data_IF_693885727830
#
_entry.id   IF_693885727830
#
_cell.length_a   1.000
_cell.length_b   1.000
_cell.length_c   1.000
_cell.angle_alpha   90.00
_cell.angle_beta   90.00
_cell.angle_gamma   90.00
#
_symmetry.space_group_name_H-M   'P 1'
#
loop_
_entity.id
_entity.type
_entity.pdbx_description
1 polymer ?
#
# COMPACT_ATOMS: atom_id res chain seq x y z
N UNK A 1 -15.37 23.67 4.61
CA UNK A 1 -14.77 22.46 5.37
C UNK A 1 -14.97 20.94 4.40
N UNK A 2 -15.47 21.11 3.61
CA UNK A 2 -15.88 19.93 2.59
C UNK A 2 -13.83 19.24 1.78
N UNK A 3 -13.42 20.59 1.38
CA UNK A 3 -12.44 20.67 0.73
C UNK A 3 -11.30 20.46 1.89
N UNK A 4 -11.26 20.43 2.95
CA UNK A 4 -10.33 19.78 3.85
C UNK A 4 -9.89 17.90 3.82
N UNK A 5 -8.95 17.72 3.42
CA UNK A 5 -8.58 16.51 3.00
C UNK A 5 -8.88 16.04 4.57
N UNK A 6 -8.94 14.70 5.09
CA UNK A 6 -9.52 13.74 6.23
C UNK A 6 -10.54 14.29 6.95
N UNK A 7 -10.99 15.67 6.91
CA UNK A 7 -12.09 16.56 7.96
C UNK A 7 -13.24 15.27 7.83
N UNK A 8 -13.91 15.89 9.06
CA UNK A 8 -14.98 14.59 9.16
C UNK A 8 -16.21 14.84 8.08
N UNK A 9 -16.23 16.07 7.47
CA UNK A 9 -16.90 16.36 6.21
C UNK A 9 -16.81 15.90 4.92
N UNK A 10 -15.03 15.68 4.83
CA UNK A 10 -14.77 15.12 3.90
C UNK A 10 -15.06 13.44 3.53
N UNK A 11 -15.21 12.83 4.85
CA UNK A 11 -15.37 11.36 5.06
C UNK A 11 -16.57 10.88 4.55
N UNK A 12 -17.15 11.83 5.01
CA UNK A 12 -19.23 11.78 4.89
C UNK A 12 -19.26 12.13 3.31
N UNK A 13 -18.72 13.28 3.05
CA UNK A 13 -18.96 13.02 1.14
C UNK A 13 -18.53 12.29 0.29
N UNK A 14 -17.03 11.40 0.82
CA UNK A 14 -16.59 10.09 0.61
C UNK A 14 -17.60 8.62 0.09
N UNK A 15 -18.01 9.13 1.62
CA UNK A 15 -18.59 7.59 1.93
C UNK A 15 -19.72 7.77 1.21
N UNK A 16 -20.72 9.05 0.73
CA UNK A 16 -21.83 9.56 -0.33
C UNK A 16 -21.18 8.48 -1.29
N UNK A 17 -19.73 8.99 -1.88
CA UNK A 17 -19.53 8.82 -2.91
C UNK A 17 -19.95 7.53 -3.27
N UNK A 18 -19.39 6.75 -2.51
CA UNK A 18 -19.23 4.98 -2.24
C UNK A 18 -20.13 4.68 -2.60
N UNK A 19 -21.42 5.22 -1.75
CA UNK A 19 -22.73 4.48 -1.93
C UNK A 19 -22.98 4.33 -2.83
N UNK A 20 -22.70 5.95 -3.77
CA UNK A 20 -23.67 5.99 -4.62
C UNK A 20 -23.09 5.27 -5.71
N UNK A 21 -21.90 4.94 -6.23
CA UNK A 21 -21.11 3.96 -6.66
C UNK A 21 -22.22 2.59 -6.52
N UNK A 22 -22.19 2.14 -5.39
CA UNK A 22 -22.53 0.72 -5.56
C UNK A 22 -24.13 0.88 -5.93
N UNK A 23 -25.20 1.91 -5.31
CA UNK A 23 -26.24 1.95 -6.19
C UNK A 23 -26.57 1.98 -7.78
N UNK A 24 -25.56 2.38 -8.06
CA UNK A 24 -25.25 2.82 -9.74
C UNK A 24 -24.84 1.76 -10.38
N UNK A 25 -23.70 1.09 -9.95
CA UNK A 25 -23.39 0.02 -10.52
C UNK A 25 -22.97 -1.09 -10.50
N UNK A 26 -23.92 -1.35 -8.98
CA UNK A 26 -23.90 -2.62 -8.26
C UNK A 26 -22.79 -2.61 -7.45
N UNK A 27 -22.80 -4.13 -6.31
CA UNK A 27 -21.89 -4.57 -5.59
C UNK A 27 -20.69 -4.70 -6.29
N UNK A 28 -19.31 -4.05 -5.59
CA UNK A 28 -17.73 -4.33 -5.97
C UNK A 28 -17.56 -5.95 -5.99
N UNK A 29 -17.38 -5.71 -7.88
CA UNK A 29 -16.52 -7.48 -7.98
C UNK A 29 -14.98 -7.54 -7.17
N UNK A 30 -14.23 -6.66 -6.36
CA UNK A 30 -13.53 -6.47 -5.99
C UNK A 30 -12.97 -5.43 -4.83
N UNK A 31 -12.99 -6.44 -3.60
CA UNK A 31 -12.74 -5.10 -2.12
C UNK A 31 -11.70 -5.58 -1.73
N UNK A 32 -10.61 -4.21 -1.85
CA UNK A 32 -9.23 -4.98 -1.68
C UNK A 32 -9.14 -3.59 0.08
N UNK A 33 -8.18 -4.01 0.69
CA UNK A 33 -7.08 -3.57 2.07
C UNK A 33 -6.15 -3.65 2.20
N UNK A 34 -5.13 -2.38 1.58
CA UNK A 34 -4.14 -2.64 1.82
C UNK A 34 -3.11 -1.82 2.78
N UNK A 35 -2.39 -2.93 3.74
CA UNK A 35 -2.03 -2.86 5.11
C UNK A 35 -0.43 -2.65 4.76
N UNK A 36 0.15 -1.59 5.70
CA UNK A 36 2.27 -1.85 5.09
C UNK A 36 2.48 -2.79 6.49
N UNK A 37 2.42 -3.93 5.82
CA UNK A 37 3.42 -5.41 6.67
C UNK A 37 4.63 -4.89 6.85
N UNK A 38 5.17 -3.53 7.10
CA UNK A 38 6.57 -3.68 6.64
C UNK A 38 7.98 -4.45 7.11
N UNK A 39 7.26 -5.02 8.06
CA UNK A 39 8.70 -6.36 8.87
C UNK A 39 8.31 -7.46 8.14
N UNK A 40 7.80 -7.46 7.03
CA UNK A 40 7.83 -8.83 6.46
C UNK A 40 8.22 -8.62 4.72
N UNK A 41 9.13 -7.16 4.73
CA UNK A 41 9.34 -6.96 3.12
C UNK A 41 10.65 -7.03 3.30
N UNK A 42 11.35 -8.69 3.32
CA UNK A 42 12.93 -8.57 2.84
C UNK A 42 13.49 -7.35 2.47
N UNK A 43 13.16 -6.95 1.07
CA UNK A 43 13.65 -6.00 0.07
C UNK A 43 13.88 -4.43 0.77
N UNK A 44 12.91 -4.35 1.33
CA UNK A 44 12.59 -2.68 2.73
C UNK A 44 13.89 -2.84 3.60
N UNK A 45 13.78 -4.19 4.70
CA UNK A 45 15.02 -4.55 5.59
C UNK A 45 15.99 -4.18 4.98
N UNK A 46 16.40 -5.05 3.87
CA UNK A 46 17.70 -5.30 3.24
C UNK A 46 18.51 -3.56 3.31
N UNK A 47 17.48 -2.95 2.28
CA UNK A 47 17.63 -1.56 2.16
C UNK A 47 18.05 -0.66 2.97
N UNK A 48 17.11 -0.85 4.35
CA UNK A 48 17.50 -0.18 5.77
C UNK A 48 18.25 -0.61 5.99
N UNK A 49 18.75 -1.79 6.30
CA UNK A 49 20.14 -2.26 6.86
C UNK A 49 21.71 -1.60 6.11
N UNK A 50 20.85 -1.33 4.77
CA UNK A 50 22.24 -1.18 3.82
C UNK A 50 22.71 0.98 4.13
N UNK A 51 21.42 1.20 4.31
CA UNK A 51 21.80 2.67 4.42
C UNK A 51 21.91 3.26 5.43
N UNK A 52 21.56 2.55 6.61
CA UNK A 52 22.01 2.67 8.43
C UNK A 52 23.28 2.20 8.78
N UNK A 53 23.36 1.02 8.48
CA UNK A 53 24.65 -0.22 8.62
C UNK A 53 25.80 -0.34 7.90
N UNK A 54 25.80 -0.23 6.40
CA UNK A 54 26.21 -0.57 4.86
C UNK A 54 26.61 -2.02 5.47
N UNK A 55 25.31 -2.59 5.48
CA UNK A 55 25.19 -4.37 5.44
C UNK A 55 24.58 -4.80 4.50
N UNK A 56 24.95 -5.66 3.58
CA UNK A 56 24.17 -6.35 2.20
C UNK A 56 23.92 -7.47 3.53
N UNK A 57 22.19 -7.86 3.80
CA UNK A 57 21.58 -8.52 4.96
C UNK A 57 20.81 -9.50 3.83
N UNK A 58 20.85 -10.47 4.51
CA UNK A 58 20.59 -11.89 3.36
C UNK A 58 19.70 -12.68 3.76
N UNK A 59 19.03 -13.62 3.38
CA UNK A 59 17.62 -13.97 3.14
C UNK A 59 17.56 -15.30 4.43
N UNK A 60 18.85 -15.68 4.70
CA UNK A 60 18.61 -16.45 6.37
C UNK A 60 18.98 -15.60 7.40
N UNK A 61 19.45 -14.88 6.67
CA UNK A 61 20.14 -13.47 7.93
C UNK A 61 18.58 -12.72 8.36
N UNK A 62 18.04 -12.73 7.48
CA UNK A 62 16.99 -11.78 7.32
C UNK A 62 15.63 -12.65 8.54
N UNK A 63 15.20 -13.99 8.39
CA UNK A 63 14.48 -15.30 8.98
C UNK A 63 14.81 -15.35 10.29
N UNK A 64 16.48 -14.99 10.68
CA UNK A 64 16.71 -15.27 11.83
C UNK A 64 16.77 -13.85 12.40
N UNK A 65 16.47 -12.49 12.17
CA UNK A 65 16.34 -11.58 12.70
C UNK A 65 14.77 -11.16 13.50
N UNK A 66 14.98 -10.82 14.78
CA UNK A 66 14.04 -10.61 15.63
C UNK A 66 13.14 -9.15 15.24
N UNK A 67 11.52 -10.06 15.27
CA UNK A 67 10.61 -8.39 14.92
C UNK A 67 11.06 -7.44 15.87
N UNK A 68 12.16 -7.57 16.93
CA UNK A 68 12.19 -6.42 17.43
C UNK A 68 13.26 -5.29 17.02
N UNK A 69 14.40 -6.01 16.25
CA UNK A 69 15.10 -5.57 15.94
C UNK A 69 14.37 -5.11 14.08
N UNK A 70 13.79 -5.63 13.58
CA UNK A 70 12.92 -5.32 12.26
C UNK A 70 11.94 -3.97 12.44
N UNK A 71 11.64 -3.99 13.91
CA UNK A 71 10.71 -3.04 13.94
C UNK A 71 11.62 -1.51 14.15
N UNK A 72 12.78 -1.26 14.91
CA UNK A 72 13.93 -0.68 15.14
C UNK A 72 14.28 -0.14 13.85
N UNK A 73 15.24 -0.79 12.86
CA UNK A 73 15.45 -0.29 11.51
C UNK A 73 14.15 0.45 11.27
N UNK A 74 12.55 -0.17 10.83
CA UNK A 74 11.84 0.23 10.38
C UNK A 74 11.45 2.48 11.27
N UNK A 75 11.53 1.90 12.51
CA UNK A 75 11.11 3.59 13.30
C UNK A 75 12.23 4.54 13.21
N UNK A 76 13.36 4.06 12.98
CA UNK A 76 14.66 4.53 12.50
C UNK A 76 14.65 5.63 11.23
N UNK A 77 13.67 4.96 10.23
CA UNK A 77 13.59 5.77 8.99
C UNK A 77 12.05 5.67 8.57
N UNK A 78 11.07 5.64 8.81
CA UNK A 78 9.50 6.05 9.07
C UNK A 78 9.37 6.26 7.60
N UNK A 79 10.29 7.52 6.98
CA UNK A 79 10.04 8.15 5.45
C UNK A 79 10.18 6.90 4.37
N UNK A 80 11.56 6.67 4.65
CA UNK A 80 11.76 5.57 3.09
C UNK A 80 10.89 4.68 3.26
N UNK A 81 10.29 3.95 4.25
CA UNK A 81 8.85 3.27 4.29
C UNK A 81 7.64 3.68 3.95
N UNK A 82 7.70 4.71 4.63
CA UNK A 82 6.15 5.15 3.66
C UNK A 82 6.17 5.44 1.76
N UNK A 83 7.58 5.91 1.44
CA UNK A 83 7.99 6.25 0.39
C UNK A 83 7.80 4.74 -0.47
N UNK A 84 8.32 3.88 0.26
CA UNK A 84 8.33 2.14 -0.55
C UNK A 84 6.92 1.77 -0.55
N UNK A 85 6.25 1.82 0.22
CA UNK A 85 4.59 1.36 0.61
C UNK A 85 4.23 2.22 -0.74
N UNK A 86 3.76 3.79 -0.87
CA UNK A 86 3.65 4.38 -1.70
C UNK A 86 3.52 3.75 -3.40
N UNK A 87 5.00 3.57 -3.54
CA UNK A 87 5.82 2.83 -4.33
C UNK A 87 5.04 1.54 -4.63
N UNK A 88 4.96 0.62 -4.17
CA UNK A 88 4.35 -0.76 -4.50
C UNK A 88 3.11 -0.40 -4.67
N UNK A 89 2.07 0.55 -3.37
CA UNK A 89 0.56 0.55 -3.84
C UNK A 89 0.68 1.09 -5.82
N UNK A 90 1.44 2.33 -6.21
CA UNK A 90 1.66 2.47 -7.67
C UNK A 90 1.63 1.93 -8.26
N UNK A 91 2.92 0.21 -8.20
CA UNK A 91 2.88 -0.56 -9.39
C UNK A 91 1.63 -1.32 -9.24
N UNK A 92 1.31 -1.77 -8.45
CA UNK A 92 0.10 -2.64 -8.10
C UNK A 92 -1.05 -2.10 -8.89
N UNK A 93 -1.35 -0.75 -8.71
CA UNK A 93 -2.49 0.10 -9.77
C UNK A 93 -1.60 -0.06 -11.25
N UNK A 94 -0.47 0.20 -11.48
CA UNK A 94 0.16 -0.03 -13.21
C UNK A 94 -0.39 -1.49 -13.45
N UNK A 95 -0.09 -2.78 -12.44
CA UNK A 95 -0.38 -3.97 -12.94
C UNK A 95 -1.87 -4.21 -13.03
N UNK A 96 -2.69 -3.53 -11.66
CA UNK A 96 -4.27 -3.68 -12.01
C UNK A 96 -4.31 -2.81 -13.70
N UNK A 97 -3.93 -2.21 -14.26
CA UNK A 97 -4.36 -1.39 -15.33
C UNK A 97 -3.82 -1.68 -17.02
N UNK A 98 -2.78 -3.18 -16.93
CA UNK A 98 -2.10 -3.62 -17.55
C UNK A 98 -3.37 -4.17 -18.19
N UNK A 99 -2.73 -4.70 -19.51
CA UNK A 99 -3.92 -5.44 -21.03
C UNK A 99 -3.76 -6.64 -20.41
N UNK A 100 -2.74 -7.37 -20.30
CA UNK A 100 -2.05 -8.23 -19.67
C UNK A 100 -1.95 -8.43 -17.90
N UNK A 101 -3.34 -7.96 -17.22
CA UNK A 101 -3.20 -7.86 -16.05
C UNK A 101 -4.01 -8.94 -15.71
N UNK A 102 -4.31 -9.51 -14.04
CA UNK A 102 -4.31 -10.52 -13.33
C UNK A 102 -5.65 -10.23 -13.77
N UNK A 103 -6.42 -9.42 -14.41
CA UNK A 103 -8.16 -10.06 -14.72
C UNK A 103 -8.00 -10.13 -16.03
N UNK A 104 -6.98 -10.44 -16.94
CA UNK A 104 -6.78 -11.16 -18.31
C UNK A 104 -7.57 -10.30 -19.18
N UNK A 105 -8.83 -10.65 -19.81
CA UNK A 105 -9.28 -10.01 -20.83
C UNK A 105 -10.74 -8.83 -20.43
N UNK A 106 -10.33 -8.99 -18.68
CA UNK A 106 -11.44 -7.66 -18.23
C UNK A 106 -10.96 -6.63 -17.90
N UNK A 107 -11.34 -5.39 -18.19
CA UNK A 107 -10.72 -3.76 -17.65
C UNK A 107 -11.78 -3.39 -16.63
N UNK A 108 -10.92 -2.27 -15.66
CA UNK A 108 -11.57 -1.99 -14.44
C UNK A 108 -11.76 -0.90 -15.16
N UNK A 109 -13.68 -0.71 -14.91
CA UNK A 109 -14.39 0.40 -15.38
C UNK A 109 -14.27 1.15 -14.73
N UNK A 110 -14.77 0.92 -13.13
CA UNK A 110 -14.88 1.94 -12.28
C UNK A 110 -14.31 1.49 -11.46
N UNK A 111 -13.58 2.43 -10.06
CA UNK A 111 -13.03 2.20 -9.39
C UNK A 111 -13.13 3.51 -8.03
N UNK A 112 -13.08 2.90 -7.01
CA UNK A 112 -12.50 4.02 -6.28
C UNK A 112 -11.41 3.60 -5.12
N UNK A 113 -10.96 5.13 -4.89
CA UNK A 113 -9.34 4.51 -4.20
C UNK A 113 -9.61 5.93 -3.20
N UNK A 114 -9.04 4.97 -1.86
CA UNK A 114 -9.18 6.53 -0.51
C UNK A 114 -7.54 6.89 -0.92
N UNK A 115 -7.99 8.18 -1.39
CA UNK A 115 -6.46 9.13 -1.28
C UNK A 115 -6.67 10.04 -0.10
#
# INVERSE_FOLDING_TARGET
MKNIKNSPAHWAQEKGRVCAQIRQFGFPSLFMNLSAAKNRWFDLIKHLMYIHENRILTESEFETLTTTARNKLISNDPVTCALYFEHKVKELWKTFSCSEGPFGKFEIKHFYQRT
#
